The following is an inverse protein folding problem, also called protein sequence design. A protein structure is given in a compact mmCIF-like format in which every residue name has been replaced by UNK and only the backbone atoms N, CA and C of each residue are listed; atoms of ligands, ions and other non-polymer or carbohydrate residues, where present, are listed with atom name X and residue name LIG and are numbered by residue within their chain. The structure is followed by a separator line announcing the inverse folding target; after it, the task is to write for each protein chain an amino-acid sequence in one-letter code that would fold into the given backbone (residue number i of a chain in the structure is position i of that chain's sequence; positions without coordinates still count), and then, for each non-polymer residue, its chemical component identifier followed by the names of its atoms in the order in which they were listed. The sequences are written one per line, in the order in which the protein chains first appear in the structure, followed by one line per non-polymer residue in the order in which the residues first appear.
data_IF_107449096095
#
_entry.id   IF_107449096095
#
_cell.length_a   1.000
_cell.length_b   1.000
_cell.length_c   1.000
_cell.angle_alpha   90.00
_cell.angle_beta   90.00
_cell.angle_gamma   90.00
#
_symmetry.space_group_name_H-M   'P 1'
#
loop_
_entity.id
_entity.type
_entity.pdbx_description
1 polymer ?
#
# COMPACT_ATOMS: atom_id res chain seq x y z
N UNK A 1 -10.73 -4.10 23.46
CA UNK A 1 -9.62 -4.29 22.72
C UNK A 1 -8.82 -3.22 22.34
N UNK A 2 -7.75 -3.48 23.27
CA UNK A 2 -6.44 -1.75 23.04
C UNK A 2 -5.36 -2.59 22.03
N UNK A 3 -5.32 -1.98 20.52
CA UNK A 3 -4.46 -2.65 19.92
C UNK A 3 -3.41 -2.82 19.87
N UNK A 4 -3.13 -1.33 20.57
CA UNK A 4 -1.74 -0.80 20.56
C UNK A 4 -1.29 -0.67 22.30
N UNK A 5 -0.37 -1.73 22.75
CA UNK A 5 0.10 -1.55 23.75
C UNK A 5 2.01 -1.29 23.49
N UNK A 6 1.86 0.02 24.03
CA UNK A 6 3.22 0.89 23.66
C UNK A 6 4.28 0.20 24.99
N UNK A 7 4.45 -0.52 25.42
CA UNK A 7 5.04 -1.34 25.87
C UNK A 7 5.97 -2.18 25.63
N UNK A 8 5.20 -2.52 24.08
CA UNK A 8 6.27 -3.83 23.67
C UNK A 8 7.00 -3.43 22.21
N UNK A 9 8.23 -3.70 22.55
CA UNK A 9 9.08 -3.25 20.98
C UNK A 9 8.50 -3.33 19.57
N UNK A 10 8.73 -2.39 18.71
CA UNK A 10 8.18 -2.63 16.99
C UNK A 10 8.32 -3.07 16.58
N UNK A 11 7.73 -4.22 15.95
CA UNK A 11 7.87 -5.38 14.86
C UNK A 11 8.80 -4.81 13.86
N UNK A 12 10.30 -5.82 13.72
CA UNK A 12 10.91 -5.65 12.78
C UNK A 12 10.68 -5.33 11.44
N UNK A 13 9.19 -5.88 11.11
CA UNK A 13 8.76 -5.35 10.33
C UNK A 13 8.00 -3.97 9.58
N UNK A 14 8.06 -3.07 10.40
CA UNK A 14 7.96 -1.60 10.19
C UNK A 14 9.49 -1.02 10.69
N UNK A 15 9.90 -0.02 9.94
CA UNK A 15 11.03 0.35 10.05
C UNK A 15 11.03 1.60 10.70
N UNK A 16 9.88 1.36 11.80
CA UNK A 16 9.96 1.93 12.96
C UNK A 16 11.33 1.62 14.05
N UNK A 17 11.84 2.41 14.62
CA UNK A 17 12.66 1.78 15.01
C UNK A 17 12.16 1.27 16.78
N UNK A 18 13.14 0.89 18.08
CA UNK A 18 13.19 0.22 19.40
C UNK A 18 11.65 0.46 19.42
N UNK A 19 11.18 1.37 19.64
CA UNK A 19 9.67 1.70 20.28
C UNK A 19 8.74 2.58 19.32
N UNK A 20 7.70 1.89 19.22
CA UNK A 20 6.13 2.54 18.53
C UNK A 20 5.75 4.12 18.96
N UNK A 21 5.93 4.74 18.16
CA UNK A 21 5.41 6.52 18.75
C UNK A 21 3.74 5.89 19.01
N UNK A 22 3.81 6.75 20.63
CA UNK A 22 2.71 6.45 21.24
C UNK A 22 1.21 7.15 20.00
N UNK A 23 0.62 7.07 20.21
CA UNK A 23 -0.74 7.09 19.37
C UNK A 23 -1.39 9.43 20.38
N UNK A 24 0.02 10.13 19.41
CA UNK A 24 -0.25 11.49 20.27
C UNK A 24 -0.01 12.33 18.96
N UNK A 25 0.86 13.75 19.61
CA UNK A 25 1.15 14.70 18.56
C UNK A 25 2.01 14.76 16.90
N UNK A 26 2.85 13.28 17.52
CA UNK A 26 3.90 13.01 16.68
C UNK A 26 3.52 11.60 15.45
N UNK A 27 2.29 11.46 16.02
CA UNK A 27 2.12 10.12 14.59
C UNK A 27 0.54 10.50 14.27
N UNK A 28 0.41 11.01 13.07
CA UNK A 28 -0.62 11.20 12.10
C UNK A 28 -1.35 10.09 11.41
N UNK A 29 -2.69 9.92 11.43
CA UNK A 29 -3.17 8.67 11.16
C UNK A 29 -3.35 8.81 9.56
N UNK A 30 -2.26 7.96 9.01
CA UNK A 30 -2.84 8.05 7.09
C UNK A 30 -4.49 7.54 7.09
N UNK A 31 -4.99 8.85 6.05
CA UNK A 31 -6.23 7.54 5.42
C UNK A 31 -5.85 7.46 4.28
N UNK A 32 -5.76 6.34 3.75
CA UNK A 32 -6.21 5.83 2.64
C UNK A 32 -7.69 5.42 2.00
N UNK A 33 -8.37 5.89 0.57
CA UNK A 33 -9.17 5.28 0.33
C UNK A 33 -9.24 4.05 -0.95
N UNK A 34 -9.74 3.00 -0.98
CA UNK A 34 -9.39 2.28 -1.94
C UNK A 34 -10.58 2.29 -2.62
N UNK A 35 -10.30 2.50 -4.06
CA UNK A 35 -11.54 3.06 -5.21
C UNK A 35 -12.14 1.56 -5.48
N UNK A 36 -13.55 1.63 -5.28
CA UNK A 36 -14.15 0.50 -6.04
C UNK A 36 -14.41 -0.05 -7.61
N UNK A 37 -13.58 -1.48 -7.38
CA UNK A 37 -12.96 -1.93 -8.92
C UNK A 37 -14.30 -2.50 -9.50
N UNK A 38 -14.72 -2.36 -10.61
CA UNK A 38 -16.05 -3.07 -11.28
C UNK A 38 -15.05 -4.25 -11.62
N UNK A 39 -16.19 -5.60 -11.59
CA UNK A 39 -15.55 -6.43 -12.12
C UNK A 39 -16.03 -6.53 -13.31
N UNK A 40 -14.63 -7.36 -14.21
CA UNK A 40 -14.66 -7.98 -15.16
C UNK A 40 -13.70 -8.90 -15.80
N UNK A 41 -14.05 -9.35 -17.09
CA UNK A 41 -13.63 -11.15 -17.18
C UNK A 41 -12.32 -11.27 -17.28
N UNK A 42 -11.59 -12.00 -16.37
CA UNK A 42 -10.51 -12.33 -15.59
C UNK A 42 -9.21 -12.79 -17.05
N UNK A 43 -7.93 -12.17 -16.77
CA UNK A 43 -7.39 -13.03 -17.51
C UNK A 43 -6.89 -14.38 -17.39
N UNK A 44 -6.50 -14.95 -18.65
CA UNK A 44 -6.42 -16.95 -18.53
C UNK A 44 -4.89 -16.39 -17.16
N UNK A 45 -4.90 -17.48 -16.57
CA UNK A 45 -3.80 -17.50 -15.18
C UNK A 45 -2.36 -17.30 -15.36
N UNK A 46 -1.94 -17.88 -16.97
CA UNK A 46 -0.77 -17.60 -16.87
C UNK A 46 -0.12 -16.57 -17.47
N UNK A 47 -1.14 -15.80 -18.28
CA UNK A 47 -1.40 -14.10 -19.15
C UNK A 47 -1.21 -13.72 -17.11
N UNK A 48 -1.95 -13.55 -16.40
CA UNK A 48 -1.93 -12.92 -14.75
C UNK A 48 -0.83 -12.87 -14.12
N UNK A 49 -0.40 -14.05 -14.49
CA UNK A 49 1.45 -13.78 -13.66
C UNK A 49 1.99 -13.35 -13.85
N UNK A 50 1.90 -13.56 -15.62
CA UNK A 50 2.97 -12.56 -16.29
C UNK A 50 2.84 -10.99 -16.28
N UNK A 51 1.80 -10.44 -16.07
CA UNK A 51 1.76 -9.14 -15.77
C UNK A 51 1.66 -8.90 -14.55
N UNK A 52 1.07 -9.38 -13.42
CA UNK A 52 0.95 -9.11 -12.34
C UNK A 52 -0.61 -8.63 -11.53
N UNK A 53 -1.27 -8.49 -12.74
CA UNK A 53 -2.65 -8.32 -12.27
C UNK A 53 -3.34 -9.12 -13.31
N UNK A 54 -4.64 -9.36 -12.59
CA UNK A 54 -6.04 -10.46 -12.97
C UNK A 54 -7.03 -9.51 -14.02
N UNK A 55 -6.74 -8.29 -13.77
CA UNK A 55 -8.07 -7.73 -14.32
C UNK A 55 -7.62 -6.94 -15.55
N UNK A 56 -7.87 -6.78 -16.47
CA UNK A 56 -7.04 -5.58 -17.59
C UNK A 56 -7.39 -4.34 -17.77
N UNK A 57 -8.53 -4.02 -16.93
CA UNK A 57 -8.28 -2.33 -16.30
C UNK A 57 -7.37 -1.85 -15.67
N UNK A 58 -6.55 -2.79 -15.43
CA UNK A 58 -5.39 -2.19 -14.18
C UNK A 58 -3.81 -2.42 -15.05
N UNK A 59 -4.14 -3.66 -16.22
CA UNK A 59 -2.65 -3.49 -17.06
C UNK A 59 -2.36 -2.23 -17.18
N UNK A 60 -1.87 -0.86 -16.53
CA UNK A 60 -1.61 0.30 -17.40
C UNK A 60 -0.35 1.11 -17.18
N UNK A 61 0.33 1.20 -18.51
CA UNK A 61 1.79 1.37 -18.63
C UNK A 61 2.53 1.90 -17.25
N UNK A 62 3.54 1.39 -16.93
CA UNK A 62 4.33 1.88 -15.82
C UNK A 62 5.04 3.67 -16.49
N UNK A 63 4.40 4.39 -16.37
CA UNK A 63 4.83 5.81 -16.48
C UNK A 63 5.89 5.79 -15.57
N UNK A 64 7.02 6.34 -15.71
CA UNK A 64 8.39 6.59 -14.79
C UNK A 64 8.25 7.68 -14.17
N UNK A 65 7.40 8.99 -14.74
CA UNK A 65 7.17 10.05 -14.23
C UNK A 65 5.57 10.10 -13.72
N UNK A 66 5.43 10.15 -12.44
CA UNK A 66 5.18 10.73 -11.39
C UNK A 66 5.73 11.67 -10.70
N UNK A 67 6.53 12.90 -11.27
CA UNK A 67 7.25 13.66 -11.29
C UNK A 67 7.79 14.73 -12.26
N UNK A 68 6.92 15.35 -12.64
CA UNK A 68 7.38 15.98 -14.00
C UNK A 68 8.49 17.04 -13.60
N UNK A 69 9.57 16.66 -14.43
CA UNK A 69 10.60 17.87 -14.19
C UNK A 69 10.10 19.60 -14.32
N UNK A 70 10.04 20.09 -13.31
CA UNK A 70 10.07 21.12 -13.21
C UNK A 70 11.65 21.59 -13.41
N UNK A 71 12.16 21.48 -14.51
CA UNK A 71 13.98 21.85 -14.71
C UNK A 71 13.92 23.72 -15.32
#
# INVERSE_FOLDING_TARGET
MNLCDCSKPAPASCGCGDKLPAPGPGLQLGIATVPMQPWETPYEPAKALKQGTIFPGLDLPFFITGGGTNA
#
